data_IF_771702107591
#
_entry.id   IF_771702107591
#
_cell.length_a   1.000
_cell.length_b   1.000
_cell.length_c   1.000
_cell.angle_alpha   90.00
_cell.angle_beta   90.00
_cell.angle_gamma   90.00
#
_symmetry.space_group_name_H-M   'P 1'
#
loop_
_entity.id
_entity.type
_entity.pdbx_description
1 polymer ?
#
# COMPACT_ATOMS: atom_id res chain seq x y z
N UNK A 1 -44.94 2.34 -23.89
CA UNK A 1 -45.73 2.76 -23.04
C UNK A 1 -44.90 2.96 -21.51
N UNK A 2 -43.12 3.06 -21.74
CA UNK A 2 -42.60 3.41 -20.32
C UNK A 2 -41.77 4.39 -20.52
N UNK A 3 -42.16 5.59 -20.97
CA UNK A 3 -41.55 6.65 -21.06
C UNK A 3 -43.00 7.92 -20.42
N UNK A 4 -43.86 7.29 -19.91
CA UNK A 4 -45.33 8.64 -19.09
C UNK A 4 -44.99 8.38 -17.69
N UNK A 5 -44.63 7.01 -17.32
CA UNK A 5 -44.41 6.45 -15.95
C UNK A 5 -42.98 7.64 -15.51
N UNK A 6 -41.77 7.88 -16.18
CA UNK A 6 -41.08 8.16 -15.22
C UNK A 6 -41.44 10.09 -15.28
N UNK A 7 -42.32 10.69 -15.88
CA UNK A 7 -42.42 12.01 -15.78
C UNK A 7 -43.54 12.06 -14.59
N UNK A 8 -44.00 11.19 -14.29
CA UNK A 8 -45.13 11.55 -13.01
C UNK A 8 -44.38 11.38 -11.49
N UNK A 9 -43.30 10.44 -12.01
CA UNK A 9 -42.57 10.25 -10.56
C UNK A 9 -41.82 11.70 -10.32
N UNK A 10 -41.31 12.13 -11.28
CA UNK A 10 -40.25 13.36 -11.17
C UNK A 10 -41.51 14.68 -10.47
N UNK A 11 -42.73 14.64 -10.51
CA UNK A 11 -43.38 15.83 -9.91
C UNK A 11 -43.99 15.61 -8.49
N UNK A 12 -43.70 14.15 -7.77
CA UNK A 12 -44.13 14.38 -6.48
C UNK A 12 -42.80 14.40 -5.54
N UNK A 13 -41.27 14.53 -6.03
CA UNK A 13 -40.39 15.04 -4.99
C UNK A 13 -39.73 16.61 -5.13
N UNK A 14 -40.93 17.16 -5.65
CA UNK A 14 -40.58 18.45 -5.63
C UNK A 14 -41.77 19.58 -4.06
N UNK A 15 -42.28 18.55 -3.81
CA UNK A 15 -43.21 19.43 -2.49
C UNK A 15 -42.60 18.69 -0.97
N UNK A 16 -41.45 18.54 -0.32
CA UNK A 16 -41.62 18.19 1.03
C UNK A 16 -40.04 18.85 1.77
N UNK A 17 -39.91 20.08 1.50
CA UNK A 17 -38.65 20.55 2.46
C UNK A 17 -39.15 22.30 2.42
N UNK A 18 -40.47 22.48 3.43
CA UNK A 18 -40.02 23.61 3.98
C UNK A 18 -41.41 23.22 5.06
N UNK A 19 -40.92 23.59 6.77
CA UNK A 19 -41.26 23.63 7.80
C UNK A 19 -41.22 22.70 8.76
N UNK A 20 -40.27 23.43 9.99
CA UNK A 20 -39.81 23.59 10.98
C UNK A 20 -38.53 23.65 11.47
N UNK A 21 -38.00 24.30 12.14
CA UNK A 21 -39.03 25.19 13.24
C UNK A 21 -38.35 25.30 14.57
N UNK A 22 -38.27 26.53 15.36
CA UNK A 22 -37.69 26.70 16.45
C UNK A 22 -38.64 27.97 16.96
N UNK A 23 -39.50 27.89 17.99
CA UNK A 23 -39.50 27.76 19.38
C UNK A 23 -39.06 28.48 20.21
N UNK A 24 -39.00 29.04 21.44
CA UNK A 24 -40.13 28.90 22.21
C UNK A 24 -40.13 30.28 23.23
N UNK A 25 -40.93 31.28 23.70
CA UNK A 25 -41.06 31.99 25.27
C UNK A 25 -42.42 33.05 25.13
N UNK A 26 -43.39 33.17 25.67
CA UNK A 26 -43.79 33.07 27.28
C UNK A 26 -43.84 34.56 27.44
N UNK A 27 -45.37 35.19 28.02
CA UNK A 27 -45.80 34.72 29.31
C UNK A 27 -47.28 35.44 29.47
N UNK A 28 -48.57 34.91 29.26
CA UNK A 28 -49.55 35.50 30.35
C UNK A 28 -50.71 36.15 29.43
N UNK A 29 -51.87 35.73 29.84
CA UNK A 29 -53.14 36.16 29.29
C UNK A 29 -53.96 37.24 29.92
N UNK A 30 -55.30 36.97 30.09
CA UNK A 30 -56.62 37.11 28.78
C UNK A 30 -57.44 38.72 29.00
N UNK A 31 -57.84 38.55 27.86
CA UNK A 31 -59.22 39.86 27.77
C UNK A 31 -60.11 39.39 26.47
N UNK A 32 -61.30 39.41 27.22
CA UNK A 32 -62.67 39.18 26.66
C UNK A 32 -63.17 39.68 25.35
N UNK A 33 -63.89 38.71 24.78
CA UNK A 33 -65.02 38.78 24.09
C UNK A 33 -65.55 40.08 23.64
N UNK A 34 -66.32 41.22 22.88
CA UNK A 34 -67.73 40.90 22.40
C UNK A 34 -67.85 41.14 20.87
N UNK A 35 -68.01 41.22 20.06
CA UNK A 35 -68.82 41.18 18.59
C UNK A 35 -69.18 42.42 18.29
N UNK A 36 -69.55 43.19 16.62
CA UNK A 36 -70.54 43.19 16.12
C UNK A 36 -70.42 44.45 15.37
N UNK A 37 -71.30 44.15 14.13
CA UNK A 37 -71.69 45.29 13.29
C UNK A 37 -71.01 46.46 12.35
N UNK A 38 -70.85 45.79 11.08
CA UNK A 38 -70.39 46.73 9.89
C UNK A 38 -71.50 48.10 9.85
N UNK A 39 -71.11 49.29 9.93
CA UNK A 39 -71.83 50.83 9.15
C UNK A 39 -71.16 51.10 8.23
N UNK A 40 -71.81 51.60 7.23
CA UNK A 40 -71.32 52.21 6.21
C UNK A 40 -71.31 53.00 6.23
N UNK A 41 -70.41 54.28 5.43
CA UNK A 41 -71.02 55.45 5.38
C UNK A 41 -69.62 56.43 5.55
N UNK A 42 -69.05 57.31 4.50
CA UNK A 42 -68.93 58.34 3.98
C UNK A 42 -67.98 59.35 4.73
N UNK A 43 -67.15 59.83 3.28
CA UNK A 43 -66.10 61.28 3.48
C UNK A 43 -65.13 61.42 3.88
N UNK A 44 -64.56 61.94 2.70
CA UNK A 44 -63.08 62.28 2.82
C UNK A 44 -63.22 63.64 3.41
N UNK A 45 -61.94 64.14 3.90
CA UNK A 45 -61.58 65.68 3.56
C UNK A 45 -60.37 65.66 4.70
N UNK A 46 -59.64 65.31 4.87
CA UNK A 46 -58.45 66.45 4.25
C UNK A 46 -57.04 66.07 4.16
N UNK A 47 -55.97 67.00 2.82
CA UNK A 47 -54.58 66.49 2.77
C UNK A 47 -53.99 67.50 3.79
N UNK A 48 -52.81 67.01 4.04
CA UNK A 48 -51.68 67.91 4.28
C UNK A 48 -50.22 67.50 4.37
N UNK A 49 -48.95 67.61 4.49
CA UNK A 49 -48.10 66.65 3.31
C UNK A 49 -47.07 66.30 4.40
N UNK A 50 -46.14 65.40 4.07
CA UNK A 50 -44.69 64.88 4.38
C UNK A 50 -43.85 65.40 4.99
N UNK A 51 -43.16 65.14 5.83
CA UNK A 51 -41.57 64.94 5.53
C UNK A 51 -41.28 63.39 6.19
N UNK A 52 -40.94 62.72 4.87
CA UNK A 52 -40.19 61.14 5.23
C UNK A 52 -38.86 61.13 5.23
N UNK A 53 -37.93 61.45 6.49
CA UNK A 53 -36.55 61.60 6.16
C UNK A 53 -36.28 60.43 5.11
N UNK A 54 -35.37 60.81 4.31
CA UNK A 54 -35.28 59.39 3.05
C UNK A 54 -34.29 58.06 3.67
N UNK A 55 -35.22 57.03 4.54
CA UNK A 55 -34.38 55.90 4.65
C UNK A 55 -33.86 55.42 3.69
N UNK A 56 -32.61 55.40 3.46
CA UNK A 56 -31.39 55.45 2.19
C UNK A 56 -32.06 54.11 2.25
N UNK A 57 -32.27 54.03 0.66
CA UNK A 57 -32.54 52.71 0.26
C UNK A 57 -31.57 51.89 -0.09
N UNK A 58 -31.60 50.69 1.06
CA UNK A 58 -30.17 49.95 0.84
C UNK A 58 -30.77 48.86 -0.04
N UNK A 59 -30.28 49.02 -1.74
CA UNK A 59 -30.90 48.03 -2.41
C UNK A 59 -29.60 46.54 -2.23
N UNK A 60 -30.67 45.82 -1.46
CA UNK A 60 -29.72 44.87 -1.46
C UNK A 60 -30.09 43.93 -2.21
N UNK A 61 -29.03 43.35 -3.20
CA UNK A 61 -29.22 42.02 -3.66
C UNK A 61 -29.10 40.97 -3.32
N UNK A 62 -30.79 40.15 -3.45
CA UNK A 62 -30.89 38.91 -3.19
C UNK A 62 -30.14 38.01 -4.49
N UNK A 63 -29.13 37.11 -3.95
CA UNK A 63 -28.55 36.18 -4.97
C UNK A 63 -28.55 34.85 -4.35
N UNK A 64 -28.98 34.18 -5.02
CA UNK A 64 -29.16 32.94 -4.89
C UNK A 64 -27.66 32.02 -4.95
N UNK A 65 -27.06 31.49 -4.38
CA UNK A 65 -25.72 30.47 -4.78
C UNK A 65 -26.09 29.02 -4.23
N UNK A 66 -25.31 28.39 -4.93
CA UNK A 66 -25.46 27.04 -4.39
C UNK A 66 -23.36 26.87 -4.07
N UNK A 67 -23.65 26.03 -2.81
CA UNK A 67 -22.41 25.65 -2.25
C UNK A 67 -21.69 24.69 -2.37
N UNK A 68 -20.78 24.52 -3.11
CA UNK A 68 -19.99 23.24 -3.51
C UNK A 68 -18.76 22.61 -3.26
N UNK A 69 -17.94 21.57 -2.65
CA UNK A 69 -17.00 21.19 -2.33
C UNK A 69 -15.73 22.11 -2.92
N UNK A 70 -14.68 22.49 -2.69
CA UNK A 70 -13.57 23.16 -3.38
C UNK A 70 -12.74 21.92 -3.28
N UNK A 71 -12.85 20.87 -3.14
CA UNK A 71 -12.31 19.61 -3.12
C UNK A 71 -13.12 18.76 -3.14
N UNK A 72 -13.21 17.35 -4.14
CA UNK A 72 -14.12 16.02 -4.21
C UNK A 72 -12.75 14.56 -5.06
N UNK A 73 -12.41 13.85 -4.11
CA UNK A 73 -11.94 12.80 -4.76
C UNK A 73 -12.78 11.57 -4.44
N UNK A 74 -13.01 10.60 -5.61
CA UNK A 74 -13.37 9.73 -5.66
C UNK A 74 -12.24 8.33 -4.91
N UNK A 75 -12.05 7.26 -3.88
CA UNK A 75 -11.06 6.72 -3.62
C UNK A 75 -11.40 5.19 -4.49
N UNK A 76 -10.48 4.78 -4.82
CA UNK A 76 -10.42 3.63 -5.53
C UNK A 76 -9.02 2.83 -4.54
N UNK A 77 -9.07 1.16 -5.04
CA UNK A 77 -7.75 1.05 -4.25
C UNK A 77 -6.87 0.39 -5.94
N UNK A 78 -5.71 0.69 -5.87
CA UNK A 78 -4.65 0.36 -6.67
C UNK A 78 -4.23 -1.32 -6.93
N UNK A 79 -4.55 -1.79 -5.96
CA UNK A 79 -4.17 -3.46 -5.85
C UNK A 79 -5.44 -3.86 -5.64
N UNK A 80 -5.79 -5.23 -6.36
CA UNK A 80 -7.43 -6.10 -6.24
C UNK A 80 -7.00 -6.86 -4.92
N UNK A 81 -8.04 -6.65 -4.13
CA UNK A 81 -7.63 -7.76 -2.83
C UNK A 81 -8.72 -7.96 -1.67
N UNK A 82 -8.81 -8.48 -1.00
CA UNK A 82 -9.87 -8.84 0.05
C UNK A 82 -9.65 -7.57 1.20
N UNK A 83 -10.52 -6.95 1.50
CA UNK A 83 -10.33 -6.08 2.79
C UNK A 83 -10.38 -6.63 4.19
N UNK A 84 -9.24 -6.80 4.36
CA UNK A 84 -9.17 -6.96 5.89
C UNK A 84 -9.48 -5.76 7.21
N UNK A 85 -9.85 -4.92 7.09
CA UNK A 85 -10.03 -4.01 8.32
C UNK A 85 -10.23 -2.08 7.49
N UNK A 86 -11.66 -1.62 7.74
CA UNK A 86 -12.19 -0.75 7.49
C UNK A 86 -11.56 -0.19 8.68
N UNK A 87 -10.64 1.24 8.51
CA UNK A 87 -10.45 2.06 10.17
C UNK A 87 -11.08 3.32 10.52
N UNK A 88 -11.75 3.06 9.53
CA UNK A 88 -12.73 4.99 10.02
C UNK A 88 -14.85 4.53 9.82
N UNK A 89 -14.83 5.53 10.24
CA UNK A 89 -16.46 5.82 9.88
C UNK A 89 -17.15 7.06 9.36
N UNK A 90 -18.50 6.58 8.97
CA UNK A 90 -18.92 7.80 7.64
C UNK A 90 -18.88 8.94 8.72
N UNK A 91 -18.38 10.15 8.00
CA UNK A 91 -18.75 11.23 8.62
C UNK A 91 -17.41 11.79 9.70
N UNK A 92 -16.51 10.53 9.59
CA UNK A 92 -14.71 11.23 10.65
C UNK A 92 -14.40 11.75 9.19
N UNK A 93 -13.68 13.00 9.64
CA UNK A 93 -12.61 14.08 9.45
C UNK A 93 -10.88 13.34 9.31
N UNK A 94 -10.45 12.86 8.00
CA UNK A 94 -9.36 12.31 7.73
C UNK A 94 -8.20 13.00 7.17
N UNK A 95 -7.12 13.03 7.79
CA UNK A 95 -6.03 13.31 7.64
C UNK A 95 -5.30 12.72 5.86
N UNK A 96 -4.38 13.66 5.05
CA UNK A 96 -3.51 13.23 4.53
C UNK A 96 -2.71 11.86 4.82
N UNK A 97 -2.64 11.24 3.55
CA UNK A 97 -1.52 9.84 4.31
C UNK A 97 -2.31 8.90 5.31
N UNK A 98 -3.91 9.43 6.18
CA UNK A 98 -4.28 8.51 6.56
C UNK A 98 -4.90 7.16 5.99
N UNK A 99 -4.33 5.77 6.89
CA UNK A 99 -5.26 4.52 6.28
C UNK A 99 -6.51 4.35 6.80
N UNK A 100 -7.31 4.18 5.35
CA UNK A 100 -8.50 4.23 5.48
C UNK A 100 -8.89 2.93 5.67
N UNK A 101 -8.49 2.02 5.13
CA UNK A 101 -8.93 0.72 4.78
C UNK A 101 -7.57 -0.30 4.71
N UNK A 102 -7.27 -1.46 5.33
CA UNK A 102 -6.52 -2.42 5.20
C UNK A 102 -7.25 -3.86 3.93
N UNK A 103 -5.81 -4.04 3.48
CA UNK A 103 -6.22 -5.63 2.44
C UNK A 103 -5.47 -6.11 3.22
N UNK A 104 -5.98 -7.82 3.02
CA UNK A 104 -5.13 -8.86 3.16
C UNK A 104 -4.21 -9.00 2.79
N UNK A 105 -2.82 -8.61 3.70
CA UNK A 105 -1.61 -8.90 2.71
C UNK A 105 -1.18 -10.11 3.46
N UNK A 106 -2.14 -11.44 3.34
CA UNK A 106 -0.98 -12.51 4.09
C UNK A 106 -0.61 -13.46 3.29
N UNK A 107 -1.22 -13.68 1.39
CA UNK A 107 -0.42 -14.25 0.40
C UNK A 107 0.99 -13.73 0.06
N UNK A 108 0.71 -12.20 0.30
CA UNK A 108 2.10 -11.16 0.11
C UNK A 108 3.39 -11.06 1.44
N UNK A 109 3.00 -11.55 2.32
CA UNK A 109 3.85 -11.84 3.36
C UNK A 109 4.43 -12.87 3.76
N UNK A 110 4.07 -14.54 2.95
CA UNK A 110 3.85 -16.14 3.17
C UNK A 110 4.91 -15.81 1.72
N UNK A 111 4.65 -15.11 0.32
CA UNK A 111 5.56 -14.87 -0.59
C UNK A 111 7.15 -13.78 -0.43
N UNK A 112 6.93 -12.98 0.18
CA UNK A 112 8.08 -12.29 0.76
C UNK A 112 9.29 -13.10 1.34
N UNK A 113 8.35 -13.87 2.38
CA UNK A 113 8.56 -15.06 3.05
C UNK A 113 9.71 -15.92 2.57
N UNK A 114 9.11 -16.74 1.59
CA UNK A 114 9.55 -17.82 0.94
C UNK A 114 10.64 -16.82 -0.13
N UNK A 115 10.85 -15.28 -0.67
CA UNK A 115 11.63 -14.79 -1.61
C UNK A 115 12.94 -14.76 -0.27
N UNK A 116 12.66 -14.37 0.75
CA UNK A 116 13.68 -13.97 1.33
C UNK A 116 14.61 -15.56 2.08
N UNK A 117 13.69 -16.34 2.22
CA UNK A 117 14.50 -17.63 2.72
C UNK A 117 15.42 -18.04 1.33
N UNK A 118 15.16 -18.23 0.35
CA UNK A 118 16.09 -18.69 -1.19
C UNK A 118 17.18 -17.81 -0.88
N UNK A 119 17.06 -16.30 -1.11
CA UNK A 119 18.11 -15.47 -0.89
C UNK A 119 19.24 -15.72 0.33
N UNK A 120 18.57 -16.03 0.93
CA UNK A 120 19.44 -16.20 2.56
C UNK A 120 20.16 -17.56 1.79
N UNK A 121 19.74 -18.94 1.55
CA UNK A 121 20.02 -20.26 0.75
C UNK A 121 20.96 -19.84 -0.02
N UNK A 122 20.63 -19.10 -1.72
CA UNK A 122 21.53 -18.49 -2.62
C UNK A 122 23.07 -17.80 -2.12
N UNK A 123 22.59 -17.10 -1.02
CA UNK A 123 23.80 -16.04 -0.42
C UNK A 123 24.88 -17.25 0.46
N UNK A 124 23.98 -17.88 1.03
CA UNK A 124 24.69 -19.08 1.62
C UNK A 124 25.80 -19.64 0.98
N UNK A 125 24.71 -20.06 -0.26
CA UNK A 125 25.84 -20.97 -1.41
C UNK A 125 27.31 -20.52 -1.41
N UNK A 126 26.52 -19.06 -1.84
CA UNK A 126 27.32 -17.89 -2.79
C UNK A 126 28.70 -17.95 -1.75
N UNK A 127 28.45 -17.77 -0.49
CA UNK A 127 29.72 -17.78 0.49
C UNK A 127 30.11 -18.89 0.34
N UNK A 128 29.65 -19.99 0.73
CA UNK A 128 30.27 -21.85 0.38
C UNK A 128 31.25 -21.57 -0.75
N UNK A 129 31.02 -21.29 -1.47
CA UNK A 129 31.75 -21.16 -3.38
C UNK A 129 32.64 -20.06 -3.06
N UNK A 130 32.60 -19.27 -2.49
CA UNK A 130 34.11 -17.86 -2.29
C UNK A 130 34.72 -18.30 -1.32
N UNK A 131 34.19 -18.75 -0.24
CA UNK A 131 35.02 -19.56 1.12
C UNK A 131 36.36 -20.59 0.41
N UNK A 132 35.69 -21.33 -0.84
CA UNK A 132 36.74 -22.28 -1.51
C UNK A 132 36.62 -23.38 -1.05
N UNK A 133 37.77 -24.32 -1.01
CA UNK A 133 37.69 -25.76 -0.17
C UNK A 133 38.29 -25.66 1.39
N UNK A 134 37.65 -26.15 1.95
CA UNK A 134 37.65 -26.92 3.18
C UNK A 134 38.67 -26.54 3.48
N UNK A 135 39.29 -26.35 5.00
CA UNK A 135 40.63 -26.80 5.74
C UNK A 135 41.12 -28.29 5.89
N UNK A 136 40.32 -28.69 5.82
CA UNK A 136 40.25 -30.47 6.07
C UNK A 136 40.21 -31.32 4.47
N UNK A 137 39.05 -30.46 3.42
CA UNK A 137 39.81 -31.22 2.26
C UNK A 137 41.19 -31.00 2.16
N UNK A 138 41.60 -29.78 1.78
CA UNK A 138 43.13 -29.48 1.76
C UNK A 138 43.80 -30.41 2.45
N UNK A 139 43.72 -30.52 3.74
CA UNK A 139 44.31 -31.29 4.52
C UNK A 139 44.75 -32.78 3.66
N UNK A 140 43.57 -33.46 3.43
CA UNK A 140 43.06 -34.51 2.84
C UNK A 140 44.28 -34.82 1.99
N UNK A 141 44.01 -33.98 0.83
CA UNK A 141 44.41 -34.15 -0.55
C UNK A 141 46.21 -33.83 0.07
N UNK A 142 46.56 -32.90 0.65
CA UNK A 142 47.94 -32.90 1.03
C UNK A 142 48.70 -34.27 1.63
N UNK A 143 47.92 -34.65 2.38
CA UNK A 143 48.74 -36.19 3.31
C UNK A 143 48.24 -37.41 1.73
N UNK A 144 47.06 -37.16 0.96
CA UNK A 144 47.59 -38.35 -0.17
C UNK A 144 48.66 -38.08 -1.08
N UNK A 145 49.11 -35.97 -1.25
CA UNK A 145 50.39 -36.11 -1.77
C UNK A 145 51.70 -36.32 -1.40
N UNK A 146 51.42 -36.58 -0.23
CA UNK A 146 52.53 -37.01 1.02
C UNK A 146 52.69 -38.77 0.85
N UNK A 147 51.88 -39.48 0.77
CA UNK A 147 51.54 -40.81 0.41
C UNK A 147 52.19 -41.08 -0.86
N UNK A 148 51.34 -40.57 -1.76
CA UNK A 148 52.37 -40.81 -3.32
C UNK A 148 53.82 -40.25 -3.73
N UNK A 149 54.02 -39.48 -2.79
CA UNK A 149 55.85 -39.23 -2.87
C UNK A 149 56.73 -40.31 -2.04
N UNK A 150 56.26 -40.60 -0.74
CA UNK A 150 56.72 -41.74 -0.10
C UNK A 150 56.68 -42.66 -0.58
N UNK A 151 55.52 -43.16 -1.42
CA UNK A 151 55.51 -44.33 -2.34
C UNK A 151 56.56 -44.04 -3.61
N UNK A 152 56.42 -43.21 -4.12
CA UNK A 152 57.75 -42.71 -5.06
C UNK A 152 58.89 -43.11 -4.66
N UNK A 153 59.41 -42.13 -3.36
CA UNK A 153 61.15 -42.50 -2.63
C UNK A 153 61.16 -44.51 -1.96
N UNK A 154 60.19 -45.07 -1.72
CA UNK A 154 60.15 -46.44 -1.97
C UNK A 154 60.52 -47.28 -2.70
N UNK A 155 59.69 -46.41 -3.71
CA UNK A 155 60.36 -47.45 -5.32
C UNK A 155 61.15 -47.26 -5.90
N UNK A 156 62.02 -45.91 -5.71
CA UNK A 156 63.13 -45.54 -6.72
C UNK A 156 64.48 -45.57 -5.71
N UNK A 157 64.28 -46.07 -4.12
CA UNK A 157 65.14 -46.53 -3.29
C UNK A 157 65.16 -48.06 -3.49
N UNK A 158 63.98 -48.82 -4.02
CA UNK A 158 64.82 -50.07 -4.04
C UNK A 158 64.91 -51.10 -5.53
N UNK A 159 65.37 -49.99 -6.67
CA UNK A 159 65.39 -49.79 -8.10
C UNK A 159 64.72 -50.73 -8.77
N UNK A 160 63.30 -50.81 -8.78
CA UNK A 160 62.40 -51.36 -9.31
C UNK A 160 61.95 -50.42 -10.44
N UNK A 161 63.06 -50.15 -11.47
CA UNK A 161 63.02 -49.43 -12.48
C UNK A 161 61.61 -49.42 -13.54
N UNK A 162 61.21 -50.43 -13.14
CA UNK A 162 59.47 -50.62 -14.05
C UNK A 162 58.43 -50.62 -13.50
N UNK A 163 58.49 -49.62 -11.73
CA UNK A 163 57.39 -49.17 -10.94
C UNK A 163 57.60 -47.99 -10.79
N UNK A 164 58.52 -47.52 -11.27
CA UNK A 164 58.74 -45.67 -11.49
C UNK A 164 57.81 -44.76 -12.49
N UNK A 165 57.47 -45.21 -13.29
CA UNK A 165 56.36 -44.20 -13.87
C UNK A 165 55.09 -44.86 -13.44
N UNK A 166 54.59 -45.67 -12.95
CA UNK A 166 52.83 -45.66 -12.42
C UNK A 166 53.12 -45.27 -10.80
N UNK A 167 53.99 -44.44 -9.83
CA UNK A 167 54.45 -44.32 -9.37
C UNK A 167 54.54 -42.90 -9.40
N UNK A 168 55.16 -41.90 -10.63
CA UNK A 168 54.94 -40.95 -11.03
C UNK A 168 53.75 -40.23 -11.15
N UNK A 169 53.45 -41.14 -12.12
CA UNK A 169 52.01 -40.78 -12.61
C UNK A 169 50.53 -40.82 -11.34
N UNK A 170 50.89 -41.49 -10.26
CA UNK A 170 49.92 -41.34 -8.72
C UNK A 170 50.83 -39.89 -8.11
N UNK A 171 51.97 -39.94 -8.05
CA UNK A 171 52.26 -38.14 -7.78
C UNK A 171 51.29 -36.85 -8.51
N UNK A 172 52.04 -37.36 -9.72
CA UNK A 172 50.89 -36.22 -10.86
C UNK A 172 49.38 -36.29 -10.75
N UNK A 173 48.96 -37.19 -10.65
CA UNK A 173 47.57 -37.45 -10.17
C UNK A 173 46.84 -37.03 -8.78
N UNK A 174 47.88 -36.85 -7.99
CA UNK A 174 47.40 -36.36 -6.38
C UNK A 174 47.92 -35.04 -6.17
N UNK A 175 48.79 -34.56 -6.90
CA UNK A 175 49.51 -32.73 -7.48
C UNK A 175 48.20 -32.15 -8.22
N UNK A 176 47.74 -32.92 -9.24
CA UNK A 176 46.07 -32.52 -9.90
C UNK A 176 44.89 -32.37 -8.91
N UNK A 177 44.71 -33.56 -8.22
CA UNK A 177 43.66 -33.43 -6.94
C UNK A 177 43.88 -31.87 -6.17
N UNK A 178 45.00 -32.24 -5.74
CA UNK A 178 45.08 -30.66 -4.61
C UNK A 178 45.32 -29.50 -6.21
N UNK A 179 45.80 -29.26 -6.87
CA UNK A 179 45.54 -27.95 -7.59
C UNK A 179 44.24 -27.79 -8.00
N UNK A 180 43.60 -28.73 -8.53
CA UNK A 180 41.74 -28.97 -8.96
C UNK A 180 41.47 -28.46 -7.44
N UNK A 181 41.66 -28.88 -6.41
CA UNK A 181 41.09 -27.81 -5.23
C UNK A 181 41.51 -26.40 -5.09
N UNK A 182 42.84 -26.29 -5.16
CA UNK A 182 42.87 -24.87 -4.88
C UNK A 182 42.58 -24.35 -5.75
N UNK A 183 42.62 -24.38 -7.25
CA UNK A 183 41.85 -23.13 -7.99
C UNK A 183 40.52 -23.11 -7.54
N UNK A 184 39.82 -23.39 -6.72
CA UNK A 184 38.37 -23.05 -6.05
C UNK A 184 37.70 -22.15 -6.86
N UNK A 185 36.13 -22.97 -6.92
CA UNK A 185 35.39 -22.39 -7.26
C UNK A 185 35.15 -21.58 -8.45
N UNK A 186 35.78 -22.23 -9.80
CA UNK A 186 36.02 -21.89 -11.09
C UNK A 186 35.26 -20.91 -11.43
N UNK A 187 35.75 -19.72 -11.85
CA UNK A 187 35.17 -18.47 -12.09
C UNK A 187 33.70 -18.54 -12.97
N UNK A 188 33.71 -19.49 -13.38
CA UNK A 188 32.38 -19.95 -14.12
C UNK A 188 31.37 -20.55 -12.84
N UNK A 189 31.68 -21.00 -11.95
CA UNK A 189 30.89 -21.50 -10.63
C UNK A 189 30.20 -20.10 -10.38
N UNK A 190 31.21 -18.77 -9.81
CA UNK A 190 30.77 -18.18 -9.40
C UNK A 190 30.19 -16.91 -10.19
N UNK A 191 30.28 -17.11 -11.42
CA UNK A 191 29.24 -16.40 -12.65
C UNK A 191 27.92 -17.32 -12.69
N UNK A 192 27.67 -18.48 -12.48
CA UNK A 192 27.11 -19.31 -12.56
C UNK A 192 26.12 -19.10 -11.26
N UNK A 193 26.41 -18.47 -10.14
CA UNK A 193 26.11 -18.97 -8.73
C UNK A 193 25.39 -17.22 -8.58
N UNK A 194 25.73 -16.45 -9.47
CA UNK A 194 25.89 -14.83 -9.85
C UNK A 194 24.53 -14.43 -10.52
N UNK A 195 24.31 -15.68 -11.72
CA UNK A 195 23.27 -15.12 -12.42
C UNK A 195 21.66 -16.32 -12.47
N UNK A 196 21.77 -16.64 -11.33
CA UNK A 196 20.10 -17.55 -10.43
C UNK A 196 19.94 -16.68 -9.31
#
# INVERSE_FOLDING_TARGET
MRRVLSTILLLIIGAAIALGGAYVAGLISPESLQPATANLGSQATEATPQINEPVAAVSSIIVDARVVPVQQADLSMSASGIVDAVLVQEGDAVEPDQVLIRLDASRQRVAVAQAQAELSRTQAQLEQLKAGPRPEQVASAQAALDAALARLERITAGAEAGNIDAARAQVSGAQAGLAKLLEGASEQQLIAARAD
#
